data_IF_709341196862
#
_entry.id   IF_709341196862
#
_cell.length_a   1.000
_cell.length_b   1.000
_cell.length_c   1.000
_cell.angle_alpha   90.00
_cell.angle_beta   90.00
_cell.angle_gamma   90.00
#
_symmetry.space_group_name_H-M   'P 1'
#
loop_
_entity.id
_entity.type
_entity.pdbx_description
1 polymer ?
#
# COMPACT_ATOMS: atom_id res chain seq x y z
N UNK A 1 18.61 0.86 -15.37
CA UNK A 1 19.61 -0.02 -15.16
C UNK A 1 19.67 -0.97 -16.65
N UNK A 2 20.79 -0.85 -17.30
CA UNK A 2 21.22 -1.79 -18.17
C UNK A 2 21.16 -3.24 -17.91
N UNK A 3 20.92 -3.88 -16.77
CA UNK A 3 20.53 -5.44 -16.59
C UNK A 3 21.64 -6.21 -16.34
N UNK A 4 22.86 -5.27 -15.67
CA UNK A 4 23.95 -6.58 -14.99
C UNK A 4 24.35 -6.70 -13.52
N UNK A 5 23.62 -5.57 -13.02
CA UNK A 5 24.01 -5.68 -11.45
C UNK A 5 22.41 -6.72 -10.78
N UNK A 6 22.62 -7.18 -9.91
CA UNK A 6 21.76 -8.12 -8.76
C UNK A 6 21.13 -6.35 -8.39
N UNK A 7 19.65 -6.27 -8.66
CA UNK A 7 18.81 -5.45 -8.13
C UNK A 7 18.44 -5.18 -6.59
N UNK A 8 18.94 -4.43 -5.90
CA UNK A 8 18.39 -4.18 -4.54
C UNK A 8 17.20 -3.29 -4.23
N UNK A 9 16.87 -3.54 -3.35
CA UNK A 9 15.74 -2.08 -2.47
C UNK A 9 16.09 -1.02 -2.95
N UNK A 10 15.42 -0.21 -3.36
CA UNK A 10 15.15 1.05 -3.80
C UNK A 10 13.94 1.22 -3.22
N UNK A 11 13.86 2.56 -2.34
CA UNK A 11 12.70 3.11 -1.27
C UNK A 11 11.83 4.01 -2.56
N UNK A 12 12.53 4.28 -3.37
CA UNK A 12 12.24 5.28 -4.31
C UNK A 12 11.31 3.99 -5.90
N UNK A 13 11.47 3.30 -5.88
CA UNK A 13 10.90 2.50 -7.04
C UNK A 13 9.69 2.67 -7.33
N UNK A 14 8.99 2.59 -8.51
CA UNK A 14 7.37 2.65 -8.41
C UNK A 14 7.36 1.80 -9.89
N UNK A 15 5.96 1.39 -9.68
CA UNK A 15 5.48 0.71 -11.20
C UNK A 15 3.72 1.40 -11.12
N UNK A 16 3.13 1.28 -12.47
CA UNK A 16 2.11 1.63 -12.80
C UNK A 16 0.73 1.26 -11.06
N UNK A 17 1.06 -0.20 -11.02
CA UNK A 17 0.21 -0.37 -10.15
C UNK A 17 0.76 -0.37 -8.63
N UNK A 18 1.97 0.00 -8.42
CA UNK A 18 2.36 0.68 -7.16
C UNK A 18 2.05 1.81 -6.83
N UNK A 19 1.90 2.79 -7.88
CA UNK A 19 1.13 4.34 -7.57
C UNK A 19 -0.38 4.05 -7.25
N UNK A 20 -1.03 3.26 -8.72
CA UNK A 20 -2.66 3.15 -8.37
C UNK A 20 -2.64 2.82 -7.23
N UNK A 21 -2.93 2.08 -6.64
CA UNK A 21 -3.30 0.95 -5.10
C UNK A 21 -2.56 2.12 -4.57
N UNK A 22 -1.75 2.79 -4.40
CA UNK A 22 -1.39 4.08 -3.03
C UNK A 22 -2.31 4.81 -3.40
N UNK A 23 -3.13 5.65 -4.65
CA UNK A 23 -4.14 6.58 -4.55
C UNK A 23 -5.48 5.97 -3.80
N UNK A 24 -5.20 4.72 -4.35
CA UNK A 24 -6.65 4.29 -3.72
C UNK A 24 -6.69 4.29 -2.40
N UNK A 25 -5.57 3.40 -1.70
CA UNK A 25 -5.56 3.61 -0.34
C UNK A 25 -5.44 4.78 0.35
N UNK A 26 -5.10 5.84 0.19
CA UNK A 26 -5.23 7.04 0.38
C UNK A 26 -6.83 7.71 0.31
N UNK A 27 -7.33 7.81 -1.00
CA UNK A 27 -8.84 7.80 -1.32
C UNK A 27 -9.77 7.03 -0.08
N UNK A 28 -9.72 5.89 -0.24
CA UNK A 28 -10.52 5.27 0.56
C UNK A 28 -10.55 5.47 1.75
N UNK A 29 -9.51 5.78 2.47
CA UNK A 29 -9.22 5.99 3.79
C UNK A 29 -10.27 6.86 4.26
N UNK A 30 -10.55 8.26 3.44
CA UNK A 30 -10.96 9.38 3.61
C UNK A 30 -12.11 9.36 3.45
N UNK A 31 -13.02 8.64 2.36
CA UNK A 31 -14.44 8.11 2.29
C UNK A 31 -14.90 7.55 3.48
N UNK A 32 -14.14 6.55 4.17
CA UNK A 32 -14.49 5.89 5.09
C UNK A 32 -14.96 6.30 6.30
N UNK A 33 -13.65 7.67 6.37
CA UNK A 33 -13.72 8.48 7.03
C UNK A 33 -14.89 9.38 7.08
N UNK A 34 -15.53 9.76 6.67
CA UNK A 34 -16.79 10.57 6.12
C UNK A 34 -17.86 9.91 6.55
N UNK A 35 -17.97 8.33 5.99
CA UNK A 35 -18.84 7.46 6.32
C UNK A 35 -19.19 7.24 7.63
N UNK A 36 -17.58 6.99 8.56
CA UNK A 36 -17.98 7.00 10.17
C UNK A 36 -18.22 7.97 10.99
N UNK A 37 -17.93 9.75 10.32
CA UNK A 37 -18.07 10.59 11.03
C UNK A 37 -19.32 10.30 12.08
N UNK A 38 -20.32 10.30 11.16
CA UNK A 38 -21.77 10.21 11.43
C UNK A 38 -22.63 11.62 10.75
N UNK A 39 -21.35 12.66 9.81
CA UNK A 39 -22.47 13.75 9.80
C UNK A 39 -23.11 13.45 8.30
N UNK A 40 -23.09 12.40 7.80
CA UNK A 40 -23.84 12.08 6.72
C UNK A 40 -24.74 10.88 6.95
N UNK A 41 -26.05 10.69 6.15
CA UNK A 41 -26.87 9.49 6.33
C UNK A 41 -25.98 8.55 5.98
N UNK A 42 -26.74 7.19 6.68
CA UNK A 42 -25.62 6.13 6.17
C UNK A 42 -26.24 5.54 4.64
N UNK A 43 -25.39 4.98 3.37
CA UNK A 43 -25.42 4.99 2.05
C UNK A 43 -26.62 3.67 1.42
N UNK A 44 -27.19 4.48 0.70
CA UNK A 44 -28.04 3.65 0.46
C UNK A 44 -27.96 3.11 -1.00
N UNK A 45 -27.02 1.75 -1.23
CA UNK A 45 -26.84 1.23 -2.04
C UNK A 45 -27.04 1.31 -3.50
N UNK A 46 -28.79 1.69 -3.75
CA UNK A 46 -29.44 2.39 -4.60
C UNK A 46 -29.13 3.65 -5.23
N UNK A 47 -28.64 4.61 -4.44
CA UNK A 47 -28.17 5.67 -4.88
C UNK A 47 -26.50 6.42 -5.46
N UNK A 48 -25.44 4.82 -4.90
CA UNK A 48 -24.25 4.74 -5.14
C UNK A 48 -24.63 4.28 -6.84
N UNK A 49 -25.17 3.28 -7.24
CA UNK A 49 -25.43 2.37 -8.78
C UNK A 49 -25.90 4.01 -9.60
N UNK A 50 -27.24 4.87 -9.14
CA UNK A 50 -27.72 5.85 -9.56
C UNK A 50 -28.05 7.25 -9.21
N UNK A 51 -26.47 8.11 -9.16
CA UNK A 51 -26.35 9.24 -8.47
C UNK A 51 -26.72 10.26 -9.01
N UNK A 52 -27.39 10.55 -9.88
CA UNK A 52 -28.70 11.15 -10.45
C UNK A 52 -29.99 11.16 -9.75
N UNK A 53 -29.99 9.84 -8.40
CA UNK A 53 -31.40 9.95 -7.95
C UNK A 53 -32.02 11.33 -6.93
N UNK A 54 -33.11 11.58 -6.76
CA UNK A 54 -33.72 13.03 -6.25
C UNK A 54 -33.26 11.96 -4.42
N UNK A 55 -31.98 13.39 -3.74
CA UNK A 55 -32.00 12.63 -2.35
C UNK A 55 -30.22 12.37 -2.19
N UNK A 56 -29.43 11.82 -3.08
CA UNK A 56 -28.27 11.52 -2.88
C UNK A 56 -27.29 12.21 -2.94
N UNK A 57 -27.18 11.79 -1.53
CA UNK A 57 -25.78 12.82 -0.85
C UNK A 57 -23.98 12.67 -0.99
N UNK A 58 -23.96 13.30 -0.71
CA UNK A 58 -22.11 13.39 -1.38
C UNK A 58 -21.45 12.42 -0.98
N UNK A 59 -21.56 11.49 0.00
CA UNK A 59 -20.91 10.24 0.28
C UNK A 59 -21.40 9.09 -0.75
N UNK A 60 -22.26 9.10 -0.88
CA UNK A 60 -23.28 8.17 -1.95
C UNK A 60 -22.62 8.35 -3.37
N UNK A 61 -22.58 9.60 -3.98
CA UNK A 61 -21.89 10.18 -4.89
C UNK A 61 -19.90 10.00 -5.02
N UNK A 62 -19.66 10.18 -3.96
CA UNK A 62 -18.31 10.04 -3.50
C UNK A 62 -18.01 8.64 -3.90
N UNK A 63 -18.67 7.25 -3.08
CA UNK A 63 -18.62 6.08 -3.36
C UNK A 63 -18.86 6.07 -4.95
N UNK A 64 -19.46 6.39 -5.32
CA UNK A 64 -20.09 6.55 -6.96
C UNK A 64 -18.85 6.17 -8.02
N UNK A 65 -18.34 7.64 -7.70
CA UNK A 65 -16.57 8.05 -8.75
C UNK A 65 -15.97 7.34 -8.04
N UNK A 66 -15.94 6.87 -6.83
CA UNK A 66 -14.13 5.86 -6.78
C UNK A 66 -14.50 4.48 -6.99
N UNK A 67 -15.78 3.90 -6.63
CA UNK A 67 -15.86 2.22 -7.02
C UNK A 67 -15.26 2.37 -8.51
N UNK A 68 -15.74 3.51 -9.73
CA UNK A 68 -15.62 3.50 -11.10
C UNK A 68 -14.16 3.38 -11.30
N UNK A 69 -13.14 3.79 -10.62
CA UNK A 69 -12.05 3.38 -10.47
C UNK A 69 -11.44 2.16 -10.05
N UNK A 70 -12.12 1.16 -9.78
CA UNK A 70 -11.87 -0.07 -9.32
C UNK A 70 -12.04 -1.28 -10.57
N UNK A 71 -12.93 -0.76 -11.39
CA UNK A 71 -13.16 -1.60 -12.74
C UNK A 71 -11.93 -1.96 -12.98
N UNK A 72 -11.85 -3.36 -13.23
CA UNK A 72 -10.38 -4.13 -14.17
C UNK A 72 -10.29 -3.99 -15.15
N UNK A 73 -11.10 -3.22 -15.99
CA UNK A 73 -11.07 -3.16 -17.23
C UNK A 73 -10.03 -2.85 -17.91
N UNK A 74 -9.47 -1.81 -17.20
CA UNK A 74 -8.25 -1.07 -17.72
C UNK A 74 -6.76 -1.37 -17.49
N UNK A 75 -7.03 -2.68 -16.25
CA UNK A 75 -5.66 -3.47 -16.23
C UNK A 75 -5.98 -4.82 -17.26
N UNK A 76 -6.66 -4.80 -17.80
CA UNK A 76 -6.41 -5.85 -19.20
C UNK A 76 -6.64 -5.48 -20.42
N UNK A 77 -6.90 -4.31 -20.62
CA UNK A 77 -7.63 -3.71 -21.49
C UNK A 77 -6.88 -2.46 -22.50
N UNK A 78 -6.48 -1.84 -21.42
CA UNK A 78 -5.64 -0.38 -20.84
C UNK A 78 -4.58 -0.18 -21.64
N UNK A 79 -3.69 0.67 -21.31
CA UNK A 79 -2.18 0.61 -21.36
C UNK A 79 -1.41 1.73 -20.10
N UNK A 80 -0.51 1.93 -19.96
CA UNK A 80 0.18 2.52 -18.67
C UNK A 80 -0.45 3.79 -18.69
N UNK A 81 -1.48 4.87 -19.51
CA UNK A 81 -1.64 5.68 -19.09
C UNK A 81 -3.22 5.44 -18.20
N UNK A 82 -3.67 4.65 -18.69
CA UNK A 82 -5.04 4.04 -17.89
C UNK A 82 -4.42 4.02 -16.62
N UNK A 83 -3.74 3.13 -16.36
CA UNK A 83 -3.26 3.22 -14.67
C UNK A 83 -2.67 4.20 -13.94
N UNK A 84 -2.20 5.05 -14.75
CA UNK A 84 -1.53 6.34 -14.57
C UNK A 84 -2.79 7.58 -14.19
N UNK A 85 -3.50 7.56 -14.97
CA UNK A 85 -4.78 8.62 -15.05
C UNK A 85 -5.88 8.20 -13.97
N UNK A 86 -6.35 7.04 -14.70
CA UNK A 86 -7.85 6.57 -13.89
C UNK A 86 -7.67 6.94 -12.76
N UNK A 87 -6.81 6.33 -11.61
CA UNK A 87 -6.86 6.23 -10.02
C UNK A 87 -7.06 7.94 -9.86
N UNK A 88 -6.48 8.70 -10.23
CA UNK A 88 -6.30 10.15 -10.11
C UNK A 88 -7.52 11.07 -10.42
N UNK A 89 -8.38 10.18 -11.19
CA UNK A 89 -9.60 11.28 -11.72
C UNK A 89 -11.00 10.88 -10.98
N UNK A 90 -10.50 9.33 -10.70
CA UNK A 90 -11.30 8.76 -9.44
C UNK A 90 -11.61 9.22 -7.83
N UNK A 91 -10.11 9.18 -7.72
CA UNK A 91 -10.17 9.81 -6.72
C UNK A 91 -9.91 11.21 -6.45
N UNK A 92 -9.68 12.26 -7.27
CA UNK A 92 -10.07 13.67 -7.10
C UNK A 92 -11.61 13.66 -6.78
N UNK A 93 -12.50 13.22 -8.27
CA UNK A 93 -14.09 13.49 -7.94
C UNK A 93 -14.33 13.32 -6.67
N UNK A 94 -14.35 11.70 -6.85
CA UNK A 94 -14.40 11.62 -4.81
C UNK A 94 -14.52 12.58 -4.24
N UNK A 95 -13.29 13.31 -4.28
CA UNK A 95 -13.07 14.09 -3.02
C UNK A 95 -13.65 15.86 -3.30
N UNK A 96 -14.02 16.14 -4.34
CA UNK A 96 -15.14 17.06 -4.74
C UNK A 96 -16.32 16.58 -3.25
N UNK A 97 -16.19 15.75 -3.01
CA UNK A 97 -17.64 15.48 -2.44
C UNK A 97 -17.63 15.39 -1.32
N UNK A 98 -15.92 14.59 -0.92
CA UNK A 98 -16.27 14.51 0.74
C UNK A 98 -15.40 15.66 1.22
N UNK A 99 -14.18 15.81 0.92
CA UNK A 99 -13.42 17.29 1.52
C UNK A 99 -14.57 18.20 1.97
N UNK A 100 -15.62 18.96 1.01
CA UNK A 100 -16.18 20.02 1.74
C UNK A 100 -16.73 19.64 3.20
N UNK A 101 -16.90 18.63 3.33
CA UNK A 101 -17.34 17.72 5.39
C UNK A 101 -16.38 17.91 6.11
N UNK A 102 -15.29 16.71 5.83
CA UNK A 102 -14.55 16.55 6.78
C UNK A 102 -13.21 17.60 6.43
N UNK A 103 -13.05 18.03 5.51
CA UNK A 103 -11.98 19.51 5.47
C UNK A 103 -10.70 18.60 4.33
N UNK A 104 -10.30 19.78 3.73
CA UNK A 104 -9.12 19.17 2.97
C UNK A 104 -7.80 18.92 4.17
N UNK A 105 -7.21 17.95 3.53
CA UNK A 105 -5.72 17.56 4.13
C UNK A 105 -6.24 16.93 5.50
N UNK A 106 -4.91 17.17 6.17
CA UNK A 106 -4.95 16.20 7.79
C UNK A 106 -6.56 16.99 8.59
N UNK A 107 -6.99 16.12 9.17
CA UNK A 107 -8.36 16.24 10.06
C UNK A 107 -7.81 17.41 10.75
N UNK A 108 -8.63 18.39 11.52
CA UNK A 108 -7.88 19.03 12.51
C UNK A 108 -7.51 18.40 13.64
N UNK A 109 -7.09 18.68 14.82
CA UNK A 109 -6.89 18.14 16.21
C UNK A 109 -8.40 17.86 16.59
N UNK A 110 -9.38 18.87 16.76
CA UNK A 110 -10.49 18.77 16.93
C UNK A 110 -11.50 18.08 16.36
N UNK A 111 -11.51 17.36 15.33
CA UNK A 111 -12.14 16.52 14.42
C UNK A 111 -12.16 15.32 15.41
N UNK A 112 -13.23 14.48 15.10
CA UNK A 112 -13.42 13.28 15.54
C UNK A 112 -12.99 12.36 14.42
N UNK A 113 -12.27 10.98 14.60
CA UNK A 113 -11.63 10.06 13.73
C UNK A 113 -12.30 8.87 14.36
N UNK A 114 -13.05 7.91 13.59
CA UNK A 114 -13.42 6.56 13.95
C UNK A 114 -12.43 5.68 13.03
N UNK A 115 -12.35 6.31 12.15
CA UNK A 115 -11.97 5.46 10.89
C UNK A 115 -10.29 4.93 11.01
N UNK A 116 -9.68 3.72 11.11
CA UNK A 116 -8.48 2.91 11.08
C UNK A 116 -7.59 3.12 10.25
N UNK A 117 -6.36 3.53 10.25
CA UNK A 117 -5.02 3.84 9.21
C UNK A 117 -5.64 2.38 7.74
N UNK A 118 -5.57 2.86 6.71
CA UNK A 118 -5.88 2.27 5.49
C UNK A 118 -4.01 1.86 5.32
N UNK A 119 -3.59 0.35 5.22
CA UNK A 119 -2.56 -0.27 4.98
C UNK A 119 -3.04 -1.04 3.54
N UNK A 120 -2.12 -0.90 3.11
CA UNK A 120 -1.92 -2.14 1.77
C UNK A 120 -1.07 -2.93 1.49
N UNK A 121 -1.37 -3.93 1.38
CA UNK A 121 -1.47 -5.28 0.84
C UNK A 121 0.62 -5.11 1.05
N UNK A 122 0.94 -5.91 2.10
CA UNK A 122 2.66 -5.90 2.06
C UNK A 122 3.27 -6.90 0.92
N UNK A 123 4.41 -5.53 0.48
CA UNK A 123 5.25 -6.95 -0.27
C UNK A 123 6.25 -6.47 0.24
N UNK A 124 7.13 -7.82 -0.22
CA UNK A 124 8.69 -8.27 0.06
C UNK A 124 9.54 -8.07 -0.79
N UNK A 125 10.97 -7.46 -0.32
CA UNK A 125 11.92 -7.39 -1.65
C UNK A 125 13.47 -8.21 -0.65
N UNK A 126 13.86 -9.43 -1.15
CA UNK A 126 13.71 -10.05 -2.41
C UNK A 126 12.58 -10.80 -2.02
N UNK A 127 11.93 -11.27 -2.51
CA UNK A 127 10.63 -12.13 -2.68
C UNK A 127 10.88 -13.51 -1.88
N UNK A 128 11.84 -13.95 -2.52
CA UNK A 128 12.22 -15.50 -1.80
C UNK A 128 13.83 -15.26 -0.87
N UNK A 129 13.71 -14.89 0.33
CA UNK A 129 14.77 -14.44 1.14
C UNK A 129 15.60 -15.76 1.24
N UNK A 130 16.95 -15.60 1.31
CA UNK A 130 18.13 -16.95 1.22
C UNK A 130 17.94 -17.62 0.21
N UNK A 131 17.49 -17.39 -0.81
CA UNK A 131 16.64 -18.39 -1.99
C UNK A 131 17.17 -17.48 -3.44
N UNK A 132 16.61 -18.03 -4.35
CA UNK A 132 16.32 -17.80 -5.51
C UNK A 132 15.32 -16.96 -5.93
N UNK A 133 15.23 -15.98 -6.48
CA UNK A 133 14.61 -14.64 -7.26
C UNK A 133 14.59 -14.54 -8.85
N UNK A 134 13.02 -14.87 -9.32
CA UNK A 134 12.97 -13.91 -10.66
C UNK A 134 11.72 -13.25 -10.61
N UNK A 135 11.91 -12.61 -12.08
CA UNK A 135 10.58 -11.92 -12.52
C UNK A 135 11.19 -10.13 -13.19
N UNK A 136 9.79 -9.35 -12.93
CA UNK A 136 10.19 -8.43 -13.49
C UNK A 136 11.07 -7.12 -12.40
N UNK A 137 10.37 -7.67 -11.12
CA UNK A 137 11.49 -6.62 -9.94
C UNK A 137 12.77 -6.78 -10.19
N UNK A 138 13.03 -8.27 -11.16
CA UNK A 138 14.54 -8.93 -11.19
C UNK A 138 14.69 -8.80 -12.44
N UNK A 139 13.99 -8.13 -13.43
CA UNK A 139 14.66 -7.56 -14.78
C UNK A 139 14.31 -9.34 -15.46
N UNK A 140 13.78 -10.39 -15.21
CA UNK A 140 13.49 -11.52 -16.13
C UNK A 140 14.93 -12.14 -15.68
N UNK A 141 15.67 -11.65 -15.00
CA UNK A 141 16.93 -13.21 -14.40
C UNK A 141 16.46 -13.60 -13.28
N UNK A 142 17.45 -14.62 -12.75
CA UNK A 142 17.51 -15.40 -11.81
C UNK A 142 18.75 -14.64 -11.03
N UNK A 143 18.26 -13.78 -9.63
CA UNK A 143 19.22 -13.74 -9.03
C UNK A 143 18.96 -14.25 -7.41
N UNK A 144 20.05 -15.18 -6.48
CA UNK A 144 20.19 -15.99 -5.17
C UNK A 144 20.60 -14.44 -4.50
N UNK A 145 19.42 -14.17 -3.41
CA UNK A 145 20.22 -12.99 -2.13
C UNK A 145 20.18 -14.02 -0.41
N UNK A 146 20.94 -12.85 0.10
CA UNK A 146 20.99 -13.40 1.67
C UNK A 146 19.79 -13.12 2.16
N UNK A 147 19.72 -13.36 3.50
CA UNK A 147 18.49 -14.03 4.22
C UNK A 147 18.04 -12.24 4.76
N UNK A 148 18.69 -11.38 4.68
CA UNK A 148 17.53 -10.42 5.17
C UNK A 148 16.89 -9.73 4.14
N UNK A 149 15.71 -9.29 4.06
CA UNK A 149 14.78 -8.88 3.55
C UNK A 149 13.84 -7.58 3.93
N UNK A 150 13.23 -6.60 3.15
CA UNK A 150 12.71 -5.19 3.48
C UNK A 150 11.00 -5.64 3.35
N UNK A 151 10.28 -5.72 4.27
CA UNK A 151 8.47 -5.19 4.11
C UNK A 151 8.32 -4.11 3.57
N UNK A 152 7.71 -3.83 3.00
CA UNK A 152 7.32 -2.38 2.16
C UNK A 152 5.65 -2.05 1.98
N UNK A 153 4.97 -1.31 2.71
CA UNK A 153 4.11 -0.83 2.43
C UNK A 153 3.27 0.30 2.00
N UNK A 154 2.41 1.03 1.84
CA UNK A 154 1.40 1.93 2.03
C UNK A 154 0.74 2.23 2.84
N UNK A 155 0.64 3.08 3.62
CA UNK A 155 -0.26 3.58 4.47
C UNK A 155 -0.83 4.93 4.31
N UNK A 156 -2.14 4.98 4.81
CA UNK A 156 -2.61 6.41 5.01
C UNK A 156 -3.92 6.71 6.55
N UNK A 157 -3.72 7.66 6.96
CA UNK A 157 -4.97 7.75 7.61
C UNK A 157 -5.24 9.62 7.02
N UNK A 158 -6.54 9.76 7.46
CA UNK A 158 -6.94 11.28 7.22
C UNK A 158 -6.75 11.58 8.04
N UNK A 159 -6.49 11.37 9.54
CA UNK A 159 -6.16 12.27 10.67
C UNK A 159 -4.11 12.56 10.85
N UNK A 160 -3.82 11.85 9.74
CA UNK A 160 -2.57 11.44 9.95
C UNK A 160 -1.64 10.19 10.78
N UNK A 161 -0.79 9.98 10.34
CA UNK A 161 -0.24 8.79 11.07
C UNK A 161 0.59 8.73 12.18
N UNK A 162 0.93 8.33 13.24
CA UNK A 162 1.52 8.28 14.88
C UNK A 162 2.87 7.44 14.58
N UNK A 163 2.38 6.50 14.44
CA UNK A 163 4.04 5.06 13.80
C UNK A 163 3.24 4.19 13.19
N UNK A 164 3.98 3.63 12.24
CA UNK A 164 4.00 2.66 11.53
C UNK A 164 5.22 1.78 11.91
N UNK A 165 5.29 0.62 11.92
CA UNK A 165 5.87 -0.84 12.28
C UNK A 165 5.26 -1.86 11.68
N UNK A 166 6.92 -2.21 11.58
CA UNK A 166 6.49 -4.09 10.99
C UNK A 166 7.20 -5.05 11.99
N UNK A 167 6.06 -5.78 12.21
CA UNK A 167 5.76 -6.88 13.47
C UNK A 167 6.41 -7.90 13.03
N UNK A 168 7.20 -8.95 13.57
CA UNK A 168 7.76 -10.01 12.95
C UNK A 168 7.89 -11.25 13.89
N UNK A 169 8.15 -12.54 13.93
CA UNK A 169 8.33 -13.52 14.76
C UNK A 169 8.92 -14.51 13.92
N UNK A 170 9.36 -15.24 14.46
CA UNK A 170 9.66 -16.45 14.25
C UNK A 170 9.46 -17.52 14.48
N UNK A 171 9.23 -19.08 13.63
CA UNK A 171 8.46 -20.40 14.04
C UNK A 171 9.14 -21.15 13.63
N UNK A 172 8.24 -22.22 14.26
CA UNK A 172 8.64 -23.75 14.72
C UNK A 172 8.52 -24.43 13.37
N UNK A 173 9.18 -25.22 12.42
CA UNK A 173 9.12 -25.98 11.38
C UNK A 173 9.29 -24.67 10.40
N UNK A 174 9.14 -25.69 8.77
CA UNK A 174 8.79 -24.36 7.87
C UNK A 174 7.68 -24.23 6.99
N UNK A 175 6.78 -24.95 7.69
CA UNK A 175 5.34 -24.54 7.12
C UNK A 175 4.52 -23.83 8.23
N UNK A 176 3.86 -22.61 7.49
CA UNK A 176 2.48 -22.17 8.82
C UNK A 176 1.25 -23.39 9.28
N UNK A 177 1.46 -23.29 10.25
CA UNK A 177 0.80 -23.80 11.28
C UNK A 177 -0.99 -22.66 11.26
N UNK A 178 -1.76 -23.67 12.01
CA UNK A 178 -2.95 -22.43 12.52
C UNK A 178 -2.59 -21.49 13.78
N UNK A 179 -1.35 -21.30 14.58
CA UNK A 179 -0.86 -20.96 15.29
C UNK A 179 -0.07 -19.64 14.68
N UNK A 180 0.07 -19.71 13.12
CA UNK A 180 0.59 -18.27 12.50
C UNK A 180 -0.23 -17.71 12.45
N UNK A 181 -1.54 -18.04 12.29
CA UNK A 181 -2.47 -17.16 11.12
C UNK A 181 -3.48 -16.54 12.04
N UNK A 182 -2.58 -16.19 13.35
CA UNK A 182 -3.35 -15.09 14.79
C UNK A 182 -2.52 -14.60 15.43
N UNK A 183 -2.86 -13.46 15.50
CA UNK A 183 -1.95 -12.21 16.67
C UNK A 183 -1.39 -12.66 17.70
N UNK A 184 -1.82 -13.64 18.08
CA UNK A 184 -2.12 -14.22 19.51
C UNK A 184 -1.03 -15.45 19.23
N UNK A 185 -0.84 -16.24 18.67
CA UNK A 185 0.24 -17.10 18.52
C UNK A 185 -0.52 -18.77 18.96
N UNK A 186 1.02 -19.17 19.76
CA UNK A 186 0.22 -20.36 20.19
C UNK A 186 1.92 -21.34 20.13
N UNK A 187 1.10 -22.27 20.86
CA UNK A 187 2.22 -23.38 20.44
C UNK A 187 3.34 -23.36 19.38
N UNK A 188 4.71 -23.29 19.66
CA UNK A 188 5.72 -23.04 18.13
C UNK A 188 6.16 -22.03 17.86
N UNK A 189 5.33 -20.59 18.23
CA UNK A 189 5.15 -19.42 17.84
C UNK A 189 6.00 -18.80 18.85
N UNK A 190 7.11 -18.15 17.86
CA UNK A 190 7.93 -16.85 18.66
C UNK A 190 6.95 -15.88 19.05
N UNK A 191 7.63 -14.87 20.26
CA UNK A 191 6.75 -13.21 20.67
C UNK A 191 7.36 -12.05 19.13
N UNK A 192 6.22 -11.29 18.92
CA UNK A 192 5.94 -10.28 17.82
C UNK A 192 7.73 -9.63 18.74
N UNK A 193 8.41 -9.39 17.57
CA UNK A 193 9.48 -8.53 17.48
C UNK A 193 8.81 -7.43 16.95
N UNK A 194 9.48 -6.35 17.30
CA UNK A 194 8.66 -5.05 16.01
C UNK A 194 10.55 -4.28 15.48
N UNK A 195 10.16 -3.46 14.45
CA UNK A 195 10.80 -2.76 13.78
C UNK A 195 10.08 -1.05 13.34
N UNK A 196 10.41 -0.10 13.63
CA UNK A 196 9.60 1.15 13.48
C UNK A 196 10.53 1.46 11.82
N UNK A 197 9.36 1.46 10.78
CA UNK A 197 9.11 1.61 9.44
C UNK A 197 9.72 3.17 9.04
N UNK A 198 11.03 3.27 7.92
CA UNK A 198 11.16 4.41 7.45
C UNK A 198 10.33 4.50 6.69
N UNK A 199 9.88 6.29 6.02
CA UNK A 199 8.88 6.59 5.21
C UNK A 199 9.49 7.73 3.89
N UNK A 200 8.79 7.61 3.05
CA UNK A 200 8.90 8.76 2.40
C UNK A 200 8.02 8.73 1.46
N UNK A 201 7.67 10.22 1.24
CA UNK A 201 6.79 10.41 0.06
C UNK A 201 7.37 10.06 -1.45
N UNK A 202 6.42 9.79 -2.35
CA UNK A 202 6.93 9.21 -3.56
C UNK A 202 6.50 9.83 -4.92
N UNK A 203 7.19 9.98 -5.65
CA UNK A 203 6.04 11.06 -7.08
C UNK A 203 5.49 10.33 -7.59
N UNK A 204 4.17 10.38 -7.96
CA UNK A 204 3.48 9.90 -9.39
C UNK A 204 3.64 10.16 -10.36
N UNK A 205 3.82 9.37 -11.44
CA UNK A 205 4.05 9.10 -12.63
C UNK A 205 3.17 9.13 -13.40
N UNK A 206 2.86 10.26 -14.41
CA UNK A 206 1.57 9.93 -15.68
C UNK A 206 2.26 9.62 -17.40
N UNK A 207 2.06 8.38 -17.50
CA UNK A 207 2.84 7.53 -18.65
C UNK A 207 1.78 7.95 -19.73
N UNK A 208 2.07 8.88 -21.04
CA UNK A 208 1.55 8.69 -21.96
C UNK A 208 2.09 8.12 -23.52
N UNK A 209 1.72 7.16 -23.68
CA UNK A 209 2.17 5.67 -24.78
C UNK A 209 3.65 5.70 -24.50
N UNK A 210 3.82 5.20 -23.33
CA UNK A 210 4.98 4.60 -22.52
C UNK A 210 6.08 5.96 -22.55
N UNK A 211 5.56 7.30 -22.60
CA UNK A 211 6.12 8.60 -22.30
C UNK A 211 5.85 9.27 -21.25
N UNK A 212 7.01 9.61 -20.28
CA UNK A 212 7.12 10.26 -19.04
C UNK A 212 6.60 11.27 -19.20
N UNK A 213 4.89 12.19 -19.10
CA UNK A 213 4.71 13.23 -18.86
C UNK A 213 4.26 14.17 -17.65
N UNK A 214 4.90 13.23 -16.31
CA UNK A 214 4.67 13.93 -15.58
C UNK A 214 4.32 15.27 -15.56
N UNK A 215 5.77 15.78 -15.87
CA UNK A 215 6.20 17.52 -15.89
C UNK A 215 5.90 18.25 -17.17
N UNK A 216 4.91 17.55 -18.28
CA UNK A 216 5.14 17.85 -19.24
C UNK A 216 3.35 18.58 -19.50
N UNK A 217 3.26 19.57 -20.15
CA UNK A 217 1.76 20.31 -20.25
C UNK A 217 1.20 19.43 -21.56
N UNK A 218 -0.18 19.07 -21.48
CA UNK A 218 -1.36 19.90 -20.00
C UNK A 218 -0.83 18.83 -19.00
N UNK A 219 -0.33 17.93 -17.91
CA UNK A 219 -0.29 17.08 -17.51
C UNK A 219 0.50 17.52 -16.06
N UNK A 220 0.94 18.62 -16.48
CA UNK A 220 1.92 19.38 -15.03
C UNK A 220 1.54 19.34 -14.03
N UNK A 221 -0.05 20.01 -13.98
CA UNK A 221 -0.60 20.00 -12.75
C UNK A 221 -1.83 18.62 -12.50
N UNK A 222 -1.45 17.34 -13.41
CA UNK A 222 -2.30 16.34 -12.71
C UNK A 222 -1.96 15.88 -11.87
N UNK A 223 -2.17 15.70 -10.47
CA UNK A 223 -1.79 15.06 -9.37
C UNK A 223 -3.16 14.91 -8.85
N UNK A 224 -2.76 13.41 -7.71
CA UNK A 224 -4.09 12.99 -7.11
C UNK A 224 -3.74 14.16 -5.31
N UNK A 225 -5.37 14.01 -4.87
CA UNK A 225 -5.40 15.01 -4.31
C UNK A 225 -4.78 14.43 -2.66
N UNK A 226 -4.49 13.30 -2.60
CA UNK A 226 -3.87 12.57 -1.47
C UNK A 226 -3.19 11.39 -2.28
N UNK A 227 -2.04 11.21 -1.57
CA UNK A 227 -1.03 10.30 -1.61
C UNK A 227 -0.52 9.73 0.21
N UNK A 228 -0.34 8.60 0.14
CA UNK A 228 0.32 7.55 1.48
C UNK A 228 1.74 7.92 1.51
N UNK A 229 2.23 8.09 2.61
CA UNK A 229 3.66 7.35 2.47
C UNK A 229 3.73 6.16 1.79
N UNK A 230 4.97 5.65 1.22
CA UNK A 230 5.87 4.62 1.62
C UNK A 230 6.56 4.18 2.90
N UNK A 231 6.66 3.37 3.13
CA UNK A 231 6.78 2.59 4.33
C UNK A 231 7.60 1.58 4.33
N UNK A 232 8.77 1.38 4.67
CA UNK A 232 9.60 -0.25 4.66
C UNK A 232 10.72 0.12 5.96
N UNK A 233 10.91 -1.48 5.96
CA UNK A 233 11.64 -1.57 7.67
C UNK A 233 12.68 -3.30 6.78
N UNK A 234 13.74 -3.20 7.36
CA UNK A 234 14.17 -4.46 6.99
C UNK A 234 14.54 -5.38 8.35
N UNK A 235 13.88 -6.88 8.08
CA UNK A 235 14.37 -7.81 9.07
C UNK A 235 15.70 -8.21 8.40
N UNK A 236 16.56 -8.40 9.31
CA UNK A 236 17.67 -9.13 9.52
C UNK A 236 18.12 -10.02 10.90
N UNK A 237 18.89 -11.02 10.03
CA UNK A 237 19.58 -12.26 11.09
C UNK A 237 18.83 -13.42 10.96
N UNK A 238 17.75 -13.62 10.36
CA UNK A 238 16.43 -14.92 10.42
C UNK A 238 16.85 -15.72 8.85
N UNK A 239 17.51 -16.92 9.66
CA UNK A 239 18.26 -18.30 8.49
C UNK A 239 17.60 -19.18 8.97
N UNK A 240 17.00 -20.13 7.88
CA UNK A 240 16.48 -21.46 8.05
C UNK A 240 15.22 -21.46 8.66
N UNK A 241 14.40 -20.53 8.98
CA UNK A 241 13.28 -20.18 9.71
C UNK A 241 12.13 -19.64 8.69
N UNK A 242 10.90 -20.04 9.42
CA UNK A 242 9.74 -19.54 8.80
C UNK A 242 9.62 -18.27 9.98
N UNK A 243 9.23 -17.33 9.51
CA UNK A 243 8.63 -15.99 9.44
C UNK A 243 7.45 -15.52 9.65
N UNK A 244 6.68 -15.25 10.59
CA UNK A 244 5.55 -14.47 10.39
C UNK A 244 6.08 -12.66 10.55
N UNK A 245 5.14 -12.27 9.66
CA UNK A 245 5.53 -10.36 9.69
C UNK A 245 3.72 -10.11 8.99
N UNK A 246 3.65 -8.73 10.14
CA UNK A 246 2.47 -7.55 9.24
C UNK A 246 3.11 -6.23 9.70
N UNK A 247 2.31 -5.35 9.23
CA UNK A 247 2.37 -4.20 9.66
C UNK A 247 1.21 -3.78 10.53
N UNK A 248 1.84 -2.32 11.75
CA UNK A 248 1.22 -1.67 12.65
C UNK A 248 1.01 -0.54 11.83
N UNK A 249 -0.23 0.02 12.29
CA UNK A 249 -0.08 1.20 12.10
C UNK A 249 -0.96 1.96 13.27
N UNK A 250 -0.52 3.03 13.48
CA UNK A 250 -1.27 3.87 14.62
C UNK A 250 -1.39 5.25 13.53
N UNK A 251 -2.64 5.79 13.95
CA UNK A 251 -3.07 7.36 13.74
C UNK A 251 -2.80 8.29 15.05
N UNK A 252 -2.74 9.56 14.42
CA UNK A 252 -2.95 10.58 15.46
C UNK A 252 -4.35 10.90 16.71
N UNK A 253 -5.73 9.75 16.38
CA UNK A 253 -6.35 9.96 17.33
C UNK A 253 -6.04 8.58 17.88
N UNK A 254 -4.94 7.76 18.00
CA UNK A 254 -4.88 6.59 18.23
C UNK A 254 -5.50 5.81 17.91
N UNK A 255 -6.28 5.35 16.68
CA UNK A 255 -6.66 4.02 16.09
C UNK A 255 -5.98 3.61 15.65
N UNK A 256 -5.99 1.72 15.52
CA UNK A 256 -4.64 1.12 15.20
C UNK A 256 -5.24 0.06 14.26
N UNK A 257 -4.69 -0.17 13.51
CA UNK A 257 -4.67 -0.71 12.08
C UNK A 257 -3.40 -1.95 12.28
N UNK A 258 -4.07 -3.45 12.23
CA UNK A 258 -2.64 -4.43 11.49
C UNK A 258 -3.30 -4.76 10.23
N UNK A 259 -2.36 -5.08 9.45
CA UNK A 259 -2.21 -5.56 8.17
C UNK A 259 -3.18 -7.24 8.59
N UNK A 260 -3.22 -8.17 7.44
CA UNK A 260 -3.10 -9.37 7.41
C UNK A 260 -1.60 -9.79 8.02
N UNK A 261 -1.86 -11.39 8.19
CA UNK A 261 -0.77 -11.69 8.95
C UNK A 261 0.47 -12.24 7.41
N UNK A 262 1.46 -12.38 7.03
CA UNK A 262 2.37 -12.98 6.14
C UNK A 262 3.17 -13.57 6.63
N UNK A 263 3.47 -14.65 5.71
CA UNK A 263 4.74 -16.01 5.97
C UNK A 263 5.74 -15.67 5.07
N UNK A 264 6.79 -16.22 5.32
CA UNK A 264 7.93 -16.46 4.00
C UNK A 264 8.95 -17.86 5.30
N UNK A 265 9.32 -18.55 4.38
CA UNK A 265 10.73 -19.88 4.69
C UNK A 265 11.75 -18.38 4.41
N UNK A 266 12.81 -18.42 5.29
CA UNK A 266 14.16 -17.29 4.93
C UNK A 266 14.80 -18.59 5.09
N UNK A 267 15.80 -18.60 3.69
CA UNK A 267 17.05 -19.41 3.71
C UNK A 267 18.10 -18.78 4.07
N UNK A 268 19.14 -20.42 3.93
CA UNK A 268 20.93 -19.53 4.49
C UNK A 268 21.49 -18.72 3.14
N UNK A 269 21.00 -18.76 2.11
CA UNK A 269 21.83 -18.70 1.07
C UNK A 269 22.73 -17.15 1.30
N UNK A 270 24.33 -17.90 0.96
CA UNK A 270 24.97 -16.48 0.63
C UNK A 270 25.07 -15.27 -0.34
N UNK A 271 25.05 -14.22 -0.43
CA UNK A 271 25.08 -13.48 -1.85
C UNK A 271 25.82 -13.75 -2.88
N UNK A 272 24.94 -13.87 -3.92
CA UNK A 272 26.59 -14.68 -5.21
C UNK A 272 27.90 -13.34 -4.84
N UNK A 273 28.46 -13.32 -5.21
CA UNK A 273 29.68 -12.44 -5.00
C UNK A 273 29.54 -11.89 -6.62
N UNK A 274 29.61 -10.77 -6.61
CA UNK A 274 29.64 -10.20 -8.08
C UNK A 274 30.40 -10.66 -9.09
N UNK A 275 30.04 -11.22 -9.94
CA UNK A 275 31.19 -11.36 -11.06
C UNK A 275 31.34 -10.66 -11.82
N UNK A 276 32.84 -9.74 -11.55
CA UNK A 276 33.37 -9.39 -12.19
C UNK A 276 33.98 -9.53 -13.47
N UNK A 277 32.94 -9.03 -14.59
CA UNK A 277 33.14 -8.80 -15.67
C UNK A 277 34.89 -8.09 -16.19
#
# INVERSE_FOLDING_TARGET
NNGTSQPTFDPDCWTEDSQFWAIFTAGLNRILTLEQSGQIAPVNINNVLHPTNSGTTDLEKAWHYFLAGFDSGHIYYGGAQDFSMHPINAQNTAMQYVDPIIGDGELPPSATDYTKPSIFYLSRFPWNPGGDNAGPAYGYKHWTYGSDFYVYTFAYDASGLQSVRTRYRVSAGPDPSNNNKTYAGGTGIGAWQEITMSSSTFTVKILISNTDMTNTSPYDNFRPKYTPLRYWAQVTGVQNQLVDYYVEAIDKKGNIAQSPIYHVYVGASAPQPEQSL
#
